data_IF_366512275397
#
_entry.id   IF_366512275397
#
_cell.length_a   1.000
_cell.length_b   1.000
_cell.length_c   1.000
_cell.angle_alpha   90.00
_cell.angle_beta   90.00
_cell.angle_gamma   90.00
#
_symmetry.space_group_name_H-M   'P 1'
#
loop_
_entity.id
_entity.type
_entity.pdbx_description
1 polymer ?
#
# COMPACT_ATOMS: atom_id res chain seq x y z
N UNK A 1 -7.16 20.78 12.65
CA UNK A 1 -7.92 21.62 13.33
C UNK A 1 -7.29 23.07 12.77
N UNK A 2 -7.55 23.95 12.44
CA UNK A 2 -7.45 24.97 11.40
C UNK A 2 -7.37 25.93 13.11
N UNK A 3 -6.32 27.00 12.47
CA UNK A 3 -5.75 28.12 13.64
C UNK A 3 -6.43 29.39 13.72
N UNK A 4 -6.91 29.59 14.60
CA UNK A 4 -7.59 31.00 14.78
C UNK A 4 -8.17 31.42 13.62
N UNK A 5 -9.72 32.04 13.40
CA UNK A 5 -10.20 32.88 12.88
C UNK A 5 -10.17 33.98 11.81
N UNK A 6 -9.09 34.05 11.39
CA UNK A 6 -8.38 34.97 10.39
C UNK A 6 -8.71 34.46 8.69
N UNK A 7 -9.02 33.66 8.09
CA UNK A 7 -9.30 33.38 7.12
C UNK A 7 -7.71 33.14 6.09
N UNK A 8 -8.23 33.05 5.08
CA UNK A 8 -6.99 32.67 4.49
C UNK A 8 -6.30 33.81 3.74
N UNK A 9 -5.07 34.35 3.95
CA UNK A 9 -4.40 35.36 3.82
C UNK A 9 -4.43 35.83 2.62
N UNK A 10 -4.24 37.24 2.47
CA UNK A 10 -3.95 37.76 0.77
C UNK A 10 -2.83 38.46 0.65
N UNK A 11 -2.19 38.53 -0.75
CA UNK A 11 -0.89 38.84 -1.14
C UNK A 11 -0.97 39.53 -2.69
N UNK A 12 -0.44 40.74 -2.87
CA UNK A 12 -0.27 41.23 -3.86
C UNK A 12 0.87 40.82 -4.52
N UNK A 13 0.72 39.64 -5.44
CA UNK A 13 1.97 39.05 -5.80
C UNK A 13 2.55 39.77 -7.33
N UNK A 14 1.39 40.20 -7.81
CA UNK A 14 1.74 40.98 -9.29
C UNK A 14 2.24 42.38 -8.81
N UNK A 15 2.71 42.88 -7.50
CA UNK A 15 2.83 44.18 -7.32
C UNK A 15 4.28 43.49 -6.91
N UNK A 16 4.74 42.54 -6.58
CA UNK A 16 6.25 42.46 -6.22
C UNK A 16 6.96 42.34 -7.75
N UNK A 17 7.25 43.06 -8.11
CA UNK A 17 8.23 43.47 -9.68
C UNK A 17 9.68 43.45 -8.90
N UNK A 18 10.09 43.38 -7.73
CA UNK A 18 11.78 43.87 -7.70
C UNK A 18 11.92 43.40 -6.20
N UNK A 19 12.85 42.99 -5.72
CA UNK A 19 13.17 42.96 -3.97
C UNK A 19 13.12 44.86 -3.63
N UNK A 20 12.93 45.64 -4.13
CA UNK A 20 13.18 46.97 -3.49
C UNK A 20 11.62 47.75 -2.73
N UNK A 21 10.73 46.65 -3.60
CA UNK A 21 9.02 46.82 -3.26
C UNK A 21 8.98 46.33 -2.11
N UNK A 22 9.51 45.45 -1.65
CA UNK A 22 9.09 44.82 -0.35
C UNK A 22 9.64 46.00 1.10
N UNK A 23 10.47 47.10 0.47
CA UNK A 23 10.71 47.89 1.42
C UNK A 23 10.31 48.92 2.30
N UNK A 24 9.01 48.80 0.86
CA UNK A 24 7.84 50.05 0.77
C UNK A 24 7.59 49.94 2.22
N UNK A 25 7.11 51.11 2.98
CA UNK A 25 6.58 51.57 4.08
C UNK A 25 4.80 51.34 4.22
N UNK A 26 4.44 51.59 3.00
CA UNK A 26 2.85 51.54 2.87
C UNK A 26 2.08 50.23 2.68
N UNK A 27 0.43 50.43 3.16
CA UNK A 27 0.10 49.09 2.46
C UNK A 27 0.12 49.69 0.94
N UNK A 28 0.63 48.64 0.35
CA UNK A 28 -0.23 48.30 -1.38
C UNK A 28 -1.34 48.89 -1.89
N UNK A 29 -1.69 50.01 -2.49
CA UNK A 29 -3.16 50.25 -3.01
C UNK A 29 -3.73 49.07 -3.23
N UNK A 30 -5.40 49.31 -3.13
CA UNK A 30 -6.04 47.82 -3.78
C UNK A 30 -5.73 47.26 -4.68
N UNK A 31 -5.72 47.77 -5.89
CA UNK A 31 -5.75 47.70 -7.12
C UNK A 31 -3.93 46.68 -7.30
N UNK A 32 -3.43 46.78 -6.38
CA UNK A 32 -2.13 45.94 -6.13
C UNK A 32 -2.43 44.68 -6.03
N UNK A 33 -3.92 44.41 -5.48
CA UNK A 33 -3.92 42.74 -5.40
C UNK A 33 -4.94 42.59 -6.46
N UNK A 34 -5.01 43.13 -7.35
CA UNK A 34 -5.65 42.28 -8.81
C UNK A 34 -4.80 41.38 -9.15
N UNK A 35 -5.87 40.22 -9.69
CA UNK A 35 -5.18 38.95 -10.12
C UNK A 35 -4.91 38.74 -11.85
N UNK A 36 -4.00 39.06 -12.88
CA UNK A 36 -4.18 39.38 -14.50
C UNK A 36 -4.54 37.95 -14.42
N UNK A 37 -3.87 36.64 -13.98
CA UNK A 37 -4.14 35.54 -13.77
C UNK A 37 -5.48 35.18 -14.38
N UNK A 38 -6.25 35.63 -13.24
CA UNK A 38 -7.59 34.97 -12.28
C UNK A 38 -8.61 36.15 -13.44
N UNK A 39 -8.28 37.33 -14.09
CA UNK A 39 -9.00 38.17 -14.45
C UNK A 39 -10.36 38.90 -13.20
N UNK A 40 -9.63 39.19 -12.14
CA UNK A 40 -10.24 39.24 -10.65
C UNK A 40 -9.63 40.40 -9.56
N UNK A 41 -10.58 41.39 -8.99
CA UNK A 41 -9.92 42.10 -8.42
C UNK A 41 -10.34 42.11 -6.98
N UNK A 42 -9.36 42.40 -5.97
CA UNK A 42 -9.75 42.08 -4.59
C UNK A 42 -11.15 43.16 -4.15
N UNK A 43 -12.14 42.44 -3.56
CA UNK A 43 -13.11 43.10 -3.02
C UNK A 43 -12.75 44.25 -1.69
N UNK A 44 -13.79 45.25 -1.44
CA UNK A 44 -13.50 46.08 -0.82
C UNK A 44 -13.63 46.06 0.88
N UNK A 45 -14.29 44.77 1.12
CA UNK A 45 -14.07 44.09 2.64
C UNK A 45 -12.85 43.06 3.07
N UNK A 46 -12.21 42.41 1.86
CA UNK A 46 -10.90 41.67 2.27
C UNK A 46 -9.75 43.24 1.85
N UNK A 47 -10.22 44.56 1.17
CA UNK A 47 -8.61 45.04 1.02
C UNK A 47 -8.76 46.05 2.94
N UNK A 48 -10.09 46.16 3.44
CA UNK A 48 -10.07 46.31 4.47
C UNK A 48 -9.69 45.22 5.61
N UNK A 49 -9.93 43.92 5.63
CA UNK A 49 -9.11 43.04 6.03
C UNK A 49 -7.83 43.13 5.82
N UNK A 50 -7.26 43.46 5.22
CA UNK A 50 -5.60 43.80 4.34
C UNK A 50 -4.70 44.74 5.61
N UNK A 51 -5.93 45.85 5.40
CA UNK A 51 -5.49 47.27 6.43
C UNK A 51 -5.60 46.90 7.81
N UNK A 52 -6.63 45.99 8.12
CA UNK A 52 -6.85 45.56 9.69
C UNK A 52 -5.35 44.50 9.88
N UNK A 53 -4.87 44.05 8.97
CA UNK A 53 -3.93 43.01 9.32
C UNK A 53 -2.58 43.84 9.48
N UNK A 54 -2.03 44.60 8.93
CA UNK A 54 -0.79 45.74 8.57
C UNK A 54 -1.12 46.57 9.82
N UNK A 55 -1.68 46.89 9.97
CA UNK A 55 -1.94 47.66 11.59
C UNK A 55 -1.39 47.02 12.55
N UNK A 56 -2.70 45.99 12.98
CA UNK A 56 -2.49 44.72 14.01
C UNK A 56 -1.66 43.94 14.50
N UNK A 57 -0.29 43.66 13.40
CA UNK A 57 0.39 43.12 13.51
C UNK A 57 1.98 44.30 13.80
N UNK A 58 1.73 45.40 13.41
CA UNK A 58 2.42 46.81 13.48
C UNK A 58 3.16 46.64 12.31
N UNK A 59 2.81 45.95 11.16
CA UNK A 59 3.87 46.23 9.66
C UNK A 59 4.36 47.13 9.39
N UNK A 60 6.00 47.19 9.28
CA UNK A 60 6.46 48.29 8.47
C UNK A 60 6.87 48.56 7.41
N UNK A 61 6.63 47.68 6.35
CA UNK A 61 7.07 47.06 5.25
C UNK A 61 6.40 46.09 4.45
N UNK A 62 6.19 46.31 3.27
CA UNK A 62 5.66 45.06 2.59
C UNK A 62 6.39 43.46 2.69
N UNK A 63 7.62 43.72 3.36
CA UNK A 63 8.33 42.58 3.25
C UNK A 63 7.72 42.00 4.74
N UNK A 64 6.96 42.58 6.01
CA UNK A 64 6.60 42.03 6.99
C UNK A 64 5.03 41.49 6.57
N UNK A 65 4.97 42.13 5.72
CA UNK A 65 3.40 41.52 4.98
C UNK A 65 3.64 39.86 4.48
N UNK A 66 4.55 39.67 3.70
CA UNK A 66 5.06 38.98 3.10
C UNK A 66 5.53 37.56 4.23
N UNK A 67 6.37 38.02 5.03
CA UNK A 67 6.57 36.80 5.89
C UNK A 67 5.71 36.68 6.47
N UNK A 68 4.43 37.53 7.05
CA UNK A 68 3.42 37.03 7.75
C UNK A 68 2.38 36.21 6.79
N UNK A 69 2.45 36.39 5.46
CA UNK A 69 1.43 35.55 4.58
C UNK A 69 2.05 34.55 4.40
N UNK A 70 3.46 34.31 4.28
CA UNK A 70 3.81 32.59 4.28
C UNK A 70 3.88 32.09 5.51
N UNK A 71 4.03 32.82 6.61
CA UNK A 71 4.04 31.73 7.90
C UNK A 71 2.56 31.38 8.13
N UNK A 72 1.55 31.57 7.48
CA UNK A 72 0.33 31.19 7.71
C UNK A 72 0.34 29.87 7.22
N UNK A 73 1.06 29.74 6.01
CA UNK A 73 1.10 28.50 5.17
C UNK A 73 2.27 27.39 5.88
N UNK A 74 3.17 28.15 5.87
CA UNK A 74 4.72 27.03 6.57
C UNK A 74 4.31 26.95 8.08
N UNK A 75 4.12 27.53 8.98
CA UNK A 75 3.88 27.34 10.48
C UNK A 75 2.77 26.25 10.57
N UNK A 76 1.63 25.66 10.16
CA UNK A 76 0.72 24.78 10.12
C UNK A 76 1.48 23.61 9.62
N UNK A 77 2.14 23.79 8.37
CA UNK A 77 3.10 22.65 7.20
C UNK A 77 4.02 21.96 8.54
N UNK A 78 4.57 22.85 8.99
CA UNK A 78 5.48 22.56 9.90
C UNK A 78 5.07 21.27 11.13
N UNK A 79 3.79 22.13 11.40
CA UNK A 79 3.22 21.50 12.89
C UNK A 79 2.58 20.02 12.23
N UNK A 80 2.36 19.83 11.00
CA UNK A 80 1.62 18.69 10.32
C UNK A 80 2.91 18.02 10.15
N UNK A 81 4.25 18.18 9.86
CA UNK A 81 5.54 17.52 9.65
C UNK A 81 5.87 17.04 11.23
N UNK A 82 6.28 17.77 12.13
CA UNK A 82 6.47 17.43 13.08
C UNK A 82 5.51 16.43 14.09
N UNK A 83 4.45 16.63 13.44
CA UNK A 83 3.47 15.38 14.22
C UNK A 83 3.67 13.83 13.53
N UNK A 84 3.38 14.13 11.92
CA UNK A 84 4.22 13.09 11.33
C UNK A 84 5.53 12.33 11.64
N UNK A 85 6.56 13.18 11.90
CA UNK A 85 7.34 12.26 12.50
C UNK A 85 7.53 11.76 13.61
N UNK A 86 6.97 12.58 14.67
CA UNK A 86 6.66 11.67 15.71
C UNK A 86 6.18 10.39 15.72
N UNK A 87 4.97 10.14 14.62
CA UNK A 87 4.17 8.83 14.34
C UNK A 87 5.38 8.06 14.03
N UNK A 88 6.26 8.66 13.00
CA UNK A 88 7.11 7.01 12.37
C UNK A 88 8.52 7.15 13.11
N UNK A 89 8.21 7.74 13.63
CA UNK A 89 9.53 7.34 14.79
C UNK A 89 8.83 6.09 15.79
N UNK A 90 7.88 5.93 15.77
CA UNK A 90 7.49 4.43 16.65
C UNK A 90 7.77 3.77 15.97
N UNK A 91 8.28 3.51 14.89
CA UNK A 91 8.53 2.84 14.23
C UNK A 91 9.92 2.23 13.40
N UNK A 92 10.58 3.06 14.29
CA UNK A 92 12.58 3.53 14.30
C UNK A 92 12.32 4.22 12.79
N UNK A 93 11.71 4.59 11.83
CA UNK A 93 11.43 5.64 11.02
C UNK A 93 11.53 6.40 10.42
N UNK A 94 12.67 7.45 10.04
CA UNK A 94 13.34 8.62 9.70
C UNK A 94 11.68 8.71 8.27
N UNK A 95 11.29 9.68 8.58
CA UNK A 95 10.63 10.05 7.40
C UNK A 95 10.41 11.06 6.54
N UNK A 96 11.80 11.15 6.47
CA UNK A 96 12.56 12.16 5.14
C UNK A 96 13.53 10.78 4.29
N UNK A 97 14.00 9.73 5.24
CA UNK A 97 15.32 9.09 4.92
C UNK A 97 14.72 7.96 4.16
N UNK A 98 13.74 7.36 4.75
CA UNK A 98 13.36 5.80 4.73
C UNK A 98 11.99 5.55 3.99
N UNK A 99 11.27 6.70 3.40
CA UNK A 99 10.18 7.11 2.80
C UNK A 99 10.32 8.52 1.93
N UNK A 100 9.95 9.18 0.35
CA UNK A 100 9.61 9.73 -0.12
C UNK A 100 8.25 10.00 0.13
N UNK A 101 7.96 9.21 0.62
CA UNK A 101 6.20 9.53 0.79
C UNK A 101 5.14 8.76 1.44
N UNK A 102 4.39 9.39 2.62
CA UNK A 102 3.94 8.54 3.44
C UNK A 102 2.80 7.07 2.59
N UNK A 103 3.14 6.58 1.75
CA UNK A 103 2.54 5.38 1.11
C UNK A 103 3.86 4.38 1.31
N UNK A 104 4.96 4.96 0.78
CA UNK A 104 6.25 4.36 1.28
C UNK A 104 6.37 3.88 2.80
N UNK A 105 6.07 5.03 3.63
CA UNK A 105 6.81 4.49 5.14
C UNK A 105 5.47 3.48 4.98
N UNK A 106 4.36 3.52 4.90
CA UNK A 106 2.79 2.70 5.40
C UNK A 106 3.17 1.25 5.01
N UNK A 107 4.22 1.64 3.58
CA UNK A 107 4.50 0.15 3.19
C UNK A 107 5.50 -0.71 4.27
N UNK A 108 6.63 0.02 5.06
CA UNK A 108 7.74 -0.10 5.66
C UNK A 108 6.88 -0.68 6.77
N UNK A 109 6.15 0.03 7.24
CA UNK A 109 5.44 -0.72 8.54
C UNK A 109 4.41 -1.57 8.62
N UNK A 110 4.07 -1.87 7.40
CA UNK A 110 3.44 -3.16 7.12
C UNK A 110 4.18 -4.09 7.57
N UNK A 111 5.38 -4.38 6.90
CA UNK A 111 6.36 -5.02 6.74
C UNK A 111 6.85 -5.51 8.02
N UNK A 112 7.11 -4.43 8.78
CA UNK A 112 8.26 -4.50 10.12
C UNK A 112 6.85 -5.53 11.16
N UNK A 113 5.41 -4.47 10.85
CA UNK A 113 4.31 -5.20 11.69
C UNK A 113 3.55 -6.60 11.79
N UNK A 114 3.86 -6.88 10.30
CA UNK A 114 3.04 -8.34 9.90
C UNK A 114 4.08 -9.34 10.53
N UNK A 115 5.61 -9.49 10.36
CA UNK A 115 6.17 -10.45 11.11
C UNK A 115 6.52 -10.75 12.69
N UNK A 116 6.10 -9.30 13.03
CA UNK A 116 6.18 -9.33 14.72
C UNK A 116 5.16 -9.43 15.14
N UNK A 117 3.92 -9.46 15.22
CA UNK A 117 2.30 -9.76 15.50
C UNK A 117 1.87 -11.24 15.32
N UNK A 118 2.96 -12.19 15.07
CA UNK A 118 2.76 -13.50 14.78
C UNK A 118 1.78 -14.10 15.93
N UNK A 119 0.22 -15.11 15.40
CA UNK A 119 -0.40 -16.18 15.73
C UNK A 119 0.72 -16.99 16.70
N UNK A 120 0.47 -17.78 17.61
CA UNK A 120 0.75 -19.08 17.60
C UNK A 120 -0.57 -19.80 17.67
N UNK A 121 -0.23 -21.39 17.27
CA UNK A 121 -1.44 -22.29 17.02
C UNK A 121 -1.44 -22.57 18.95
N UNK A 122 -3.04 -23.08 18.93
CA UNK A 122 -3.23 -23.34 19.97
C UNK A 122 -2.39 -24.41 20.95
N UNK A 123 -2.37 -24.42 22.14
CA UNK A 123 -1.68 -25.65 23.01
C UNK A 123 -2.64 -26.31 23.59
N UNK A 124 -3.84 -26.44 23.57
CA UNK A 124 -4.90 -27.19 23.94
C UNK A 124 -4.33 -29.04 23.94
N UNK A 125 -4.29 -29.77 24.62
CA UNK A 125 -3.72 -30.83 25.09
C UNK A 125 -4.89 -31.75 23.93
N UNK A 126 -3.76 -32.63 23.50
CA UNK A 126 -4.88 -33.57 22.83
C UNK A 126 -5.27 -35.03 23.46
N UNK A 127 -5.87 -35.61 22.85
CA UNK A 127 -5.77 -36.78 23.32
C UNK A 127 -4.57 -38.06 23.84
N UNK A 128 -5.39 -38.70 24.96
CA UNK A 128 -4.30 -39.48 25.72
C UNK A 128 -4.13 -40.82 24.81
N UNK A 129 -2.86 -40.93 24.06
CA UNK A 129 -2.64 -42.25 23.59
C UNK A 129 -0.95 -42.53 24.16
N UNK A 130 -0.89 -44.04 23.80
CA UNK A 130 0.88 -44.76 23.99
C UNK A 130 1.18 -44.74 22.66
N UNK A 131 2.28 -44.62 22.42
CA UNK A 131 3.47 -44.55 21.63
C UNK A 131 3.70 -45.61 20.52
N UNK A 132 3.48 -45.40 19.79
CA UNK A 132 3.01 -46.84 18.77
C UNK A 132 4.31 -47.78 18.85
N UNK A 133 4.33 -48.93 19.29
CA UNK A 133 5.62 -49.81 20.18
C UNK A 133 6.13 -50.44 18.20
N UNK A 134 5.01 -50.79 17.06
CA UNK A 134 5.59 -50.93 16.02
C UNK A 134 6.82 -49.73 15.42
N UNK A 135 6.94 -48.85 15.88
CA UNK A 135 7.81 -47.77 15.44
C UNK A 135 9.20 -47.76 15.67
N UNK A 136 9.56 -48.32 16.86
CA UNK A 136 10.54 -48.79 17.43
C UNK A 136 11.73 -49.44 16.57
N UNK A 137 10.97 -50.27 16.00
CA UNK A 137 11.81 -51.09 15.37
C UNK A 137 13.00 -50.39 13.98
N UNK A 138 12.16 -49.28 13.69
CA UNK A 138 12.00 -48.74 12.03
C UNK A 138 13.37 -47.64 12.90
N UNK A 139 13.07 -47.06 13.86
CA UNK A 139 14.36 -46.22 14.73
C UNK A 139 15.56 -46.97 14.74
N UNK A 140 14.98 -48.11 15.21
CA UNK A 140 16.71 -48.74 15.75
C UNK A 140 17.40 -49.34 14.46
N UNK A 141 16.61 -49.50 13.52
CA UNK A 141 17.31 -50.07 12.37
C UNK A 141 18.00 -48.59 11.64
N UNK A 142 17.52 -47.82 11.62
CA UNK A 142 17.74 -46.09 11.17
C UNK A 142 19.29 -45.79 12.11
N UNK A 143 19.60 -46.25 13.00
CA UNK A 143 20.43 -45.78 13.49
C UNK A 143 21.36 -46.86 13.65
N UNK A 144 21.35 -47.99 13.61
CA UNK A 144 21.96 -48.95 13.29
C UNK A 144 23.00 -48.76 12.11
N UNK A 145 22.36 -48.31 10.83
CA UNK A 145 22.54 -48.32 9.57
C UNK A 145 23.56 -47.07 9.78
N UNK A 146 23.32 -45.83 10.17
CA UNK A 146 23.98 -44.53 10.05
C UNK A 146 25.30 -44.64 11.25
N UNK A 147 24.98 -45.75 12.26
CA UNK A 147 26.19 -46.27 13.49
C UNK A 147 26.38 -45.23 13.87
N UNK A 148 25.14 -45.22 14.64
CA UNK A 148 24.45 -44.11 16.10
C UNK A 148 24.24 -45.24 16.74
N UNK A 149 24.13 -44.26 18.51
CA UNK A 149 23.70 -45.31 19.57
C UNK A 149 22.21 -45.29 19.82
N UNK A 150 21.38 -46.10 20.14
CA UNK A 150 20.10 -46.30 20.64
C UNK A 150 19.61 -46.87 21.97
N UNK A 151 19.33 -45.94 22.62
CA UNK A 151 18.95 -46.06 24.00
C UNK A 151 17.38 -45.92 24.06
N UNK A 152 16.49 -45.67 23.15
CA UNK A 152 15.41 -45.22 23.41
C UNK A 152 14.04 -46.35 23.60
N UNK A 153 13.24 -46.22 24.74
CA UNK A 153 12.30 -47.05 25.48
C UNK A 153 11.05 -46.49 24.72
N UNK A 154 9.88 -47.88 24.77
CA UNK A 154 8.61 -47.04 24.77
C UNK A 154 8.44 -46.22 26.34
N UNK A 155 8.65 -46.64 27.19
CA UNK A 155 8.32 -45.90 28.41
C UNK A 155 8.60 -44.35 28.12
N UNK A 156 10.32 -44.08 28.14
CA UNK A 156 10.53 -42.81 27.65
C UNK A 156 9.84 -42.07 26.79
N UNK A 157 9.41 -42.64 25.50
CA UNK A 157 8.53 -41.77 24.67
C UNK A 157 6.91 -41.62 25.07
N UNK A 158 6.61 -42.16 25.90
CA UNK A 158 5.25 -42.10 26.62
C UNK A 158 5.30 -40.91 27.48
N UNK A 159 6.49 -40.82 28.38
CA UNK A 159 7.17 -39.77 29.61
C UNK A 159 7.02 -38.39 28.40
N UNK A 160 7.68 -38.79 27.29
CA UNK A 160 7.65 -37.14 26.33
C UNK A 160 6.37 -37.03 25.91
N UNK A 161 5.58 -37.63 26.00
CA UNK A 161 4.02 -37.32 24.83
C UNK A 161 3.60 -36.65 26.23
N UNK A 162 3.54 -37.35 27.72
CA UNK A 162 3.25 -36.95 28.51
C UNK A 162 3.27 -35.06 28.60
N UNK A 163 4.67 -35.00 28.86
CA UNK A 163 5.62 -33.61 29.13
C UNK A 163 4.88 -32.81 27.83
N UNK A 164 4.93 -33.31 26.92
CA UNK A 164 4.54 -32.13 25.32
C UNK A 164 3.23 -32.19 25.56
N UNK A 165 2.46 -32.81 26.50
CA UNK A 165 0.62 -32.71 26.29
C UNK A 165 0.45 -32.95 24.82
N UNK A 166 0.98 -34.10 24.16
CA UNK A 166 0.29 -34.71 23.30
C UNK A 166 -0.03 -34.01 21.82
N UNK A 167 1.47 -33.33 22.12
CA UNK A 167 1.43 -32.24 20.57
C UNK A 167 2.80 -32.34 20.22
N UNK A 168 2.91 -31.61 19.15
CA UNK A 168 3.97 -31.93 18.38
C UNK A 168 5.10 -31.03 18.98
N UNK A 169 5.99 -31.32 18.77
CA UNK A 169 6.91 -30.48 19.56
C UNK A 169 7.49 -29.42 18.46
N UNK A 170 7.43 -28.83 17.22
CA UNK A 170 7.68 -28.46 15.80
C UNK A 170 6.20 -27.37 15.21
N UNK A 171 5.20 -28.11 15.12
CA UNK A 171 3.69 -27.13 14.88
C UNK A 171 3.04 -27.43 15.85
N UNK A 172 3.03 -27.68 17.10
CA UNK A 172 2.08 -27.96 18.06
C UNK A 172 0.44 -28.28 17.61
N UNK A 173 0.90 -29.44 16.29
CA UNK A 173 -0.70 -29.92 16.23
C UNK A 173 -0.78 -30.96 16.95
N UNK A 174 -2.24 -31.56 17.49
CA UNK A 174 -2.53 -32.61 18.32
C UNK A 174 -2.40 -33.66 17.68
N UNK A 175 -1.20 -34.78 18.75
CA UNK A 175 -0.95 -35.83 18.17
C UNK A 175 -1.77 -37.01 18.34
N UNK A 176 -1.93 -38.33 17.62
CA UNK A 176 -2.20 -39.58 17.46
C UNK A 176 -1.24 -40.68 17.77
N UNK A 177 -2.07 -42.00 17.66
CA UNK A 177 -1.30 -43.06 17.25
C UNK A 177 -0.51 -42.61 15.82
N UNK A 178 -1.40 -42.45 15.20
CA UNK A 178 -0.72 -42.67 13.80
C UNK A 178 0.04 -41.43 13.24
N UNK A 179 -0.18 -40.38 13.92
CA UNK A 179 0.86 -38.86 13.66
C UNK A 179 1.63 -38.70 14.50
N UNK A 180 2.06 -39.65 15.36
CA UNK A 180 3.19 -39.21 16.52
C UNK A 180 4.66 -40.25 15.75
N UNK A 181 5.61 -39.08 15.85
CA UNK A 181 7.18 -39.53 15.72
C UNK A 181 8.10 -39.09 16.73
N UNK A 182 9.20 -40.22 17.05
CA UNK A 182 10.42 -39.49 17.98
C UNK A 182 11.08 -39.19 16.94
N UNK A 183 11.43 -37.26 16.71
CA UNK A 183 12.20 -36.83 16.30
C UNK A 183 13.93 -36.62 16.78
N UNK A 184 15.10 -36.85 16.36
CA UNK A 184 16.18 -36.11 16.77
C UNK A 184 16.53 -34.89 16.83
N UNK A 185 16.79 -34.20 18.19
CA UNK A 185 17.01 -33.37 18.42
C UNK A 185 18.63 -32.75 17.88
N UNK A 186 19.45 -33.42 17.48
CA UNK A 186 21.02 -33.21 17.26
C UNK A 186 20.95 -34.56 15.68
N UNK A 187 21.06 -34.38 14.74
CA UNK A 187 20.84 -35.75 13.38
C UNK A 187 22.37 -36.24 13.40
N UNK A 188 23.52 -35.90 13.93
CA UNK A 188 24.58 -36.74 14.20
C UNK A 188 24.21 -37.44 15.50
N UNK A 189 23.26 -37.39 16.50
CA UNK A 189 23.35 -38.73 17.46
C UNK A 189 22.09 -39.46 17.26
N UNK A 190 21.91 -40.66 17.83
CA UNK A 190 21.25 -41.38 17.24
C UNK A 190 19.98 -41.15 18.80
N UNK A 191 18.66 -42.08 18.10
CA UNK A 191 17.64 -41.93 19.30
C UNK A 191 18.19 -42.24 20.92
N UNK A 192 18.16 -41.62 21.64
CA UNK A 192 18.94 -41.82 23.00
C UNK A 192 18.53 -40.60 23.70
N UNK A 193 18.55 -40.79 25.17
CA UNK A 193 18.14 -40.18 25.90
C UNK A 193 18.30 -38.76 26.70
N UNK A 194 17.33 -37.55 26.06
CA UNK A 194 17.71 -36.34 25.83
C UNK A 194 18.05 -36.06 24.56
N UNK A 195 18.52 -36.82 22.99
CA UNK A 195 18.06 -35.87 22.22
C UNK A 195 16.54 -36.50 21.33
N UNK A 196 15.82 -36.53 22.17
CA UNK A 196 14.47 -36.19 21.18
C UNK A 196 13.51 -35.83 21.60
N UNK A 197 12.77 -35.12 20.41
CA UNK A 197 11.44 -34.55 20.58
C UNK A 197 10.74 -34.70 19.65
N UNK A 198 8.90 -35.06 20.62
CA UNK A 198 7.65 -35.90 19.77
C UNK A 198 7.36 -34.83 18.99
N UNK A 199 7.49 -35.53 17.57
CA UNK A 199 6.71 -34.49 16.21
C UNK A 199 6.25 -35.14 15.83
N UNK A 200 5.30 -34.71 14.69
CA UNK A 200 4.24 -35.40 13.41
C UNK A 200 5.02 -35.96 12.74
N UNK A 201 4.65 -36.77 12.17
CA UNK A 201 5.37 -38.06 10.85
C UNK A 201 5.49 -36.78 10.22
N UNK A 202 4.59 -35.35 9.52
CA UNK A 202 4.54 -34.60 8.40
C UNK A 202 5.81 -33.56 8.52
N UNK A 203 6.10 -32.81 10.10
CA UNK A 203 7.07 -32.38 10.80
C UNK A 203 8.28 -32.67 10.68
N UNK A 204 8.72 -34.37 10.98
CA UNK A 204 9.38 -34.41 11.09
C UNK A 204 10.61 -35.15 9.72
N UNK A 205 9.64 -35.64 8.71
CA UNK A 205 10.22 -35.88 7.10
C UNK A 205 10.08 -34.38 6.66
N UNK A 206 9.80 -33.65 7.07
CA UNK A 206 9.68 -31.87 6.75
C UNK A 206 11.11 -31.47 7.00
N UNK A 207 11.61 -31.52 8.21
CA UNK A 207 12.46 -31.14 9.13
C UNK A 207 14.11 -30.87 8.37
N UNK A 208 14.24 -32.08 7.72
CA UNK A 208 15.53 -32.40 6.95
C UNK A 208 16.43 -32.47 7.85
N UNK A 209 17.56 -31.27 7.78
CA UNK A 209 18.27 -30.99 8.41
C UNK A 209 18.85 -29.91 9.14
N UNK A 210 17.35 -29.00 9.07
CA UNK A 210 17.19 -27.71 9.63
C UNK A 210 17.31 -27.99 11.25
N UNK A 211 17.75 -26.84 11.60
CA UNK A 211 17.81 -26.55 13.14
C UNK A 211 16.70 -26.61 13.64
N UNK A 212 16.15 -27.48 14.66
CA UNK A 212 14.69 -27.35 15.50
C UNK A 212 14.03 -25.99 15.29
N UNK A 213 15.06 -24.87 15.49
CA UNK A 213 14.36 -23.29 16.29
C UNK A 213 14.06 -22.89 14.48
N UNK A 214 14.82 -23.12 14.01
CA UNK A 214 15.06 -22.44 12.13
C UNK A 214 13.15 -23.38 11.53
N UNK A 215 13.09 -24.41 11.91
CA UNK A 215 12.10 -25.26 11.72
C UNK A 215 10.33 -24.75 12.39
N UNK A 216 11.02 -24.53 13.54
CA UNK A 216 10.05 -24.02 14.36
C UNK A 216 9.10 -22.65 13.80
N UNK A 217 10.25 -21.71 13.74
CA UNK A 217 9.68 -20.33 13.04
C UNK A 217 9.38 -20.37 11.57
N UNK A 218 9.89 -21.74 10.54
CA UNK A 218 9.38 -21.96 9.10
C UNK A 218 7.80 -21.93 9.31
N UNK A 219 7.92 -22.91 10.51
CA UNK A 219 6.10 -23.74 10.33
C UNK A 219 5.33 -22.63 11.41
N UNK A 220 5.50 -21.72 11.88
CA UNK A 220 4.93 -20.31 12.75
C UNK A 220 4.51 -19.54 11.40
N UNK A 221 5.52 -19.52 10.56
CA UNK A 221 5.43 -18.29 9.46
C UNK A 221 4.45 -19.28 8.05
N UNK A 222 4.38 -20.41 7.89
CA UNK A 222 3.29 -21.09 7.76
C UNK A 222 2.17 -20.88 7.97
N UNK A 223 1.86 -21.13 9.30
CA UNK A 223 0.39 -21.13 10.02
C UNK A 223 -0.06 -19.45 10.13
N UNK A 224 0.35 -18.57 9.79
CA UNK A 224 0.67 -17.62 9.82
C UNK A 224 0.27 -16.73 8.35
N UNK A 225 0.50 -17.88 7.57
CA UNK A 225 0.79 -17.29 5.47
C UNK A 225 -0.24 -16.35 4.85
N UNK A 226 -1.63 -16.24 5.74
CA UNK A 226 -2.28 -15.95 5.79
C UNK A 226 -3.02 -14.66 5.76
N UNK A 227 -2.02 -13.94 6.87
CA UNK A 227 -1.83 -12.97 7.38
C UNK A 227 -0.48 -12.29 7.05
N UNK A 228 0.55 -12.92 6.47
CA UNK A 228 1.91 -12.33 6.04
C UNK A 228 2.15 -12.11 5.06
N UNK A 229 2.92 -10.72 4.69
CA UNK A 229 3.03 -10.06 3.26
C UNK A 229 4.41 -10.07 2.95
N UNK A 230 4.85 -11.00 1.86
CA UNK A 230 5.55 -11.44 1.35
C UNK A 230 6.39 -10.47 0.16
N UNK A 231 7.81 -9.70 0.46
CA UNK A 231 8.01 -8.82 -0.91
C UNK A 231 8.28 -10.12 -1.50
N UNK A 232 8.18 -9.60 -3.28
CA UNK A 232 8.08 -10.67 -4.32
C UNK A 232 10.02 -10.24 -4.68
N UNK A 233 10.69 -12.07 -4.16
CA UNK A 233 12.22 -12.10 -4.42
C UNK A 233 12.47 -12.44 -5.58
N UNK A 234 13.06 -13.14 -5.92
CA UNK A 234 14.01 -14.06 -7.48
C UNK A 234 13.33 -15.07 -7.05
N UNK A 235 12.79 -15.70 -6.65
CA UNK A 235 12.48 -17.13 -6.58
C UNK A 235 11.54 -16.97 -6.88
N UNK A 236 10.63 -15.92 -7.14
CA UNK A 236 8.98 -15.35 -7.58
C UNK A 236 9.43 -14.82 -8.18
N UNK A 237 10.49 -14.51 -9.61
CA UNK A 237 10.74 -13.49 -10.67
C UNK A 237 9.74 -13.82 -11.78
N UNK A 238 9.62 -14.73 -11.96
CA UNK A 238 8.37 -14.92 -13.38
C UNK A 238 6.90 -14.30 -12.78
N UNK A 239 6.44 -14.51 -11.58
CA UNK A 239 5.19 -13.51 -11.02
C UNK A 239 5.65 -12.22 -10.84
N UNK A 240 7.06 -11.56 -10.62
CA UNK A 240 6.92 -10.63 -10.79
C UNK A 240 7.07 -9.96 -12.05
N UNK A 241 7.76 -10.42 -13.38
CA UNK A 241 7.68 -9.78 -14.59
C UNK A 241 6.29 -9.79 -15.10
N UNK A 242 5.37 -10.74 -14.75
CA UNK A 242 3.72 -10.53 -14.66
C UNK A 242 3.13 -9.87 -14.47
N UNK A 243 2.86 -9.75 -12.62
CA UNK A 243 2.62 -8.43 -12.20
C UNK A 243 3.05 -7.29 -13.08
N UNK A 244 4.76 -6.80 -12.94
CA UNK A 244 5.02 -5.55 -13.54
C UNK A 244 4.88 -5.17 -15.03
N UNK A 245 4.55 -6.00 -15.84
CA UNK A 245 3.63 -5.88 -17.58
C UNK A 245 2.97 -5.75 -17.24
N UNK A 246 1.74 -5.91 -15.76
CA UNK A 246 0.49 -5.60 -15.81
C UNK A 246 -0.31 -4.38 -14.75
N UNK A 247 0.98 -3.69 -14.24
CA UNK A 247 1.02 -3.00 -13.38
C UNK A 247 0.28 -1.72 -14.12
N UNK A 248 -0.83 -1.29 -13.33
CA UNK A 248 -1.60 0.54 -14.37
C UNK A 248 -1.72 0.95 -12.93
N UNK A 249 -1.44 2.57 -13.55
CA UNK A 249 -1.46 3.49 -13.05
C UNK A 249 -2.88 3.70 -12.78
N UNK A 250 -3.20 5.33 -11.57
CA UNK A 250 -5.06 5.44 -11.40
C UNK A 250 -5.87 5.66 -12.74
N UNK A 251 -6.34 5.44 -13.29
CA UNK A 251 -7.57 5.07 -14.50
C UNK A 251 -7.49 7.02 -14.01
N UNK A 252 -7.39 7.40 -15.57
CA UNK A 252 -7.74 8.96 -16.16
C UNK A 252 -9.02 8.90 -16.99
N UNK A 253 -9.94 9.04 -16.96
CA UNK A 253 -10.98 9.22 -17.74
C UNK A 253 -11.31 10.66 -17.79
N UNK A 254 -12.08 10.72 -19.46
CA UNK A 254 -11.82 11.63 -19.73
C UNK A 254 -13.97 11.40 -20.61
N UNK A 255 -14.59 11.70 -20.23
CA UNK A 255 -16.29 11.84 -20.30
C UNK A 255 -16.38 12.94 -21.34
N UNK A 256 -15.91 14.14 -20.94
CA UNK A 256 -15.99 15.73 -21.73
C UNK A 256 -14.66 16.56 -21.61
N UNK A 257 -14.77 17.22 -22.61
CA UNK A 257 -13.20 18.09 -22.51
C UNK A 257 -13.47 19.21 -22.14
N UNK A 258 -14.86 19.83 -22.41
CA UNK A 258 -15.15 21.57 -21.83
C UNK A 258 -16.98 20.92 -21.12
N UNK A 259 -16.99 21.76 -20.05
CA UNK A 259 -18.46 21.80 -19.76
C UNK A 259 -18.26 23.51 -18.91
N UNK A 260 -19.21 24.08 -19.67
CA UNK A 260 -19.87 25.47 -19.41
C UNK A 260 -20.60 25.23 -18.45
N UNK A 261 -21.17 26.45 -17.58
CA UNK A 261 -22.25 25.99 -16.33
C UNK A 261 -23.37 27.14 -17.67
N UNK A 262 -24.45 26.63 -17.25
CA UNK A 262 -25.50 27.37 -18.54
C UNK A 262 -25.71 27.08 -19.94
N UNK A 263 -24.77 26.62 -20.62
CA UNK A 263 -24.19 26.53 -21.71
C UNK A 263 -23.90 24.90 -22.01
N UNK A 264 -23.44 24.08 -21.65
CA UNK A 264 -23.04 22.60 -21.82
C UNK A 264 -24.61 21.82 -21.66
N UNK A 265 -24.90 21.20 -22.62
CA UNK A 265 -26.10 19.89 -22.19
C UNK A 265 -25.02 19.04 -22.03
N UNK A 266 -25.28 18.49 -20.84
CA UNK A 266 -25.21 16.91 -20.38
C UNK A 266 -25.95 15.69 -20.94
N UNK A 267 -25.61 14.51 -20.18
CA UNK A 267 -26.89 13.42 -19.92
C UNK A 267 -27.72 13.79 -19.98
N UNK A 268 -29.17 13.07 -21.24
CA UNK A 268 -30.29 13.19 -21.11
C UNK A 268 -30.22 14.88 -21.67
N UNK A 269 -29.81 15.70 -22.43
CA UNK A 269 -29.67 16.78 -23.30
C UNK A 269 -30.18 17.83 -22.03
N UNK A 270 -30.00 17.49 -20.67
CA UNK A 270 -29.99 18.76 -19.53
C UNK A 270 -29.10 20.01 -19.51
N UNK A 271 -29.30 20.82 -19.34
CA UNK A 271 -28.39 22.22 -19.23
C UNK A 271 -27.46 22.12 -17.83
N UNK A 272 -25.98 21.95 -17.86
CA UNK A 272 -24.84 22.03 -16.67
C UNK A 272 -25.36 23.41 -15.99
N UNK A 273 -25.85 22.95 -14.69
CA UNK A 273 -25.78 24.05 -13.98
C UNK A 273 -24.81 24.22 -12.49
N UNK A 274 -24.22 23.48 -12.34
CA UNK A 274 -23.15 23.45 -11.42
C UNK A 274 -21.88 22.46 -12.21
N UNK A 275 -20.72 22.34 -11.24
CA UNK A 275 -19.57 21.45 -11.87
C UNK A 275 -19.30 21.40 -10.34
N UNK A 276 -18.87 19.92 -10.17
CA UNK A 276 -18.51 19.70 -8.64
C UNK A 276 -17.27 18.88 -8.58
N UNK A 277 -16.38 18.67 -7.98
CA UNK A 277 -15.33 17.99 -7.72
C UNK A 277 -14.99 17.10 -6.64
N UNK A 278 -14.27 15.79 -6.81
CA UNK A 278 -15.02 14.80 -5.32
C UNK A 278 -13.49 14.40 -5.36
N UNK A 279 -13.16 13.98 -4.55
CA UNK A 279 -11.50 13.50 -4.23
C UNK A 279 -11.45 12.68 -3.06
N UNK A 280 -10.86 11.28 -3.37
CA UNK A 280 -11.00 10.47 -2.59
C UNK A 280 -10.06 10.34 -1.37
N UNK A 281 -10.61 10.47 -0.03
CA UNK A 281 -9.55 10.81 0.96
C UNK A 281 -8.44 9.29 1.52
N UNK A 282 -7.54 9.31 0.95
CA UNK A 282 -6.41 8.21 0.92
C UNK A 282 -7.33 6.68 0.40
N UNK A 283 -7.59 6.96 -1.00
CA UNK A 283 -7.66 5.63 -2.07
C UNK A 283 -7.13 4.51 -1.36
N UNK A 284 -5.83 4.52 -1.70
CA UNK A 284 -4.50 3.54 -2.06
C UNK A 284 -4.58 3.23 -0.32
N UNK A 285 -5.17 3.54 0.90
CA UNK A 285 -4.92 3.21 1.72
C UNK A 285 -6.19 2.16 2.07
N UNK A 286 -7.08 3.13 2.10
CA UNK A 286 -8.43 2.07 1.92
C UNK A 286 -8.65 1.15 0.84
N UNK A 287 -7.71 0.57 0.08
CA UNK A 287 -7.73 -0.03 -1.07
C UNK A 287 -6.81 -0.90 -0.42
N UNK A 288 -5.83 -0.56 0.32
CA UNK A 288 -5.04 -1.87 1.41
C UNK A 288 -5.71 -2.16 2.64
N UNK A 289 -7.04 -1.88 2.72
CA UNK A 289 -7.62 -2.16 4.05
C UNK A 289 -8.80 -3.41 3.53
N UNK A 290 -8.90 -3.26 2.28
CA UNK A 290 -9.32 -4.71 2.29
C UNK A 290 -9.51 -6.05 1.94
N UNK A 291 -9.52 -6.76 1.78
CA UNK A 291 -8.66 -8.21 1.39
C UNK A 291 -7.58 -8.31 0.19
N UNK A 292 -6.51 -8.69 0.39
CA UNK A 292 -5.16 -8.51 -0.48
C UNK A 292 -4.40 -10.04 -0.25
N UNK A 293 -4.07 -10.50 -1.37
CA UNK A 293 -3.76 -11.42 -1.75
C UNK A 293 -2.08 -11.87 -0.57
N UNK A 294 -1.98 -12.76 0.82
CA UNK A 294 -1.13 -12.84 1.27
C UNK A 294 -0.43 -13.86 1.42
N UNK A 295 0.65 -14.49 1.77
CA UNK A 295 1.93 -15.76 1.36
C UNK A 295 2.59 -15.41 0.33
N UNK A 296 3.22 -16.62 0.32
CA UNK A 296 4.25 -16.42 -0.84
C UNK A 296 3.36 -16.95 -2.15
N UNK A 297 3.61 -16.23 -2.99
CA UNK A 297 2.61 -15.93 -4.04
C UNK A 297 3.10 -17.90 -5.00
N UNK A 298 1.95 -18.07 -5.31
CA UNK A 298 1.91 -19.19 -5.91
C UNK A 298 0.93 -19.33 -7.60
N UNK A 299 1.31 -20.41 -8.46
CA UNK A 299 0.48 -19.90 -9.77
C UNK A 299 -0.10 -21.84 -9.53
N UNK A 300 -1.50 -21.59 -10.26
CA UNK A 300 -2.25 -23.07 -10.53
C UNK A 300 -2.36 -22.84 -12.36
N UNK A 301 -2.82 -24.19 -13.04
CA UNK A 301 -3.14 -23.99 -13.83
C UNK A 301 -4.75 -23.74 -13.97
N UNK A 302 -5.08 -22.86 -15.08
CA UNK A 302 -6.43 -22.06 -15.57
C UNK A 302 -7.04 -23.67 -15.95
N UNK A 303 -8.49 -24.10 -15.18
CA UNK A 303 -9.36 -25.40 -15.08
C UNK A 303 -10.65 -24.51 -15.76
N UNK A 304 -11.34 -25.39 -16.21
CA UNK A 304 -13.01 -25.31 -16.92
C UNK A 304 -13.53 -24.87 -15.08
N UNK A 305 -14.15 -23.80 -15.47
CA UNK A 305 -14.80 -22.99 -14.31
C UNK A 305 -14.11 -22.32 -13.31
N UNK A 306 -12.88 -21.90 -13.64
CA UNK A 306 -11.86 -20.76 -12.63
C UNK A 306 -12.18 -19.21 -12.59
N UNK A 307 -12.91 -19.35 -13.79
CA UNK A 307 -14.17 -18.17 -14.02
C UNK A 307 -15.03 -17.51 -12.50
N UNK A 308 -15.66 -18.94 -12.57
CA UNK A 308 -17.02 -18.85 -11.80
C UNK A 308 -16.62 -19.16 -10.50
N UNK A 309 -15.60 -19.34 -9.96
CA UNK A 309 -14.98 -19.96 -8.79
C UNK A 309 -14.33 -18.41 -8.61
N UNK A 310 -13.95 -17.58 -9.22
CA UNK A 310 -13.18 -16.39 -8.74
C UNK A 310 -14.45 -14.96 -8.49
N UNK A 311 -15.30 -15.94 -9.58
CA UNK A 311 -16.94 -14.52 -9.44
C UNK A 311 -17.68 -15.16 -7.97
N UNK A 312 -17.39 -15.89 -7.42
CA UNK A 312 -18.30 -16.66 -6.05
C UNK A 312 -17.47 -16.74 -5.37
N UNK A 313 -16.39 -16.15 -5.29
CA UNK A 313 -15.14 -16.01 -4.06
C UNK A 313 -14.78 -17.29 -3.54
N UNK A 314 -14.75 -18.29 -3.86
CA UNK A 314 -14.34 -19.81 -4.06
C UNK A 314 -12.85 -19.62 -4.11
N UNK A 315 -12.32 -18.75 -5.02
CA UNK A 315 -10.91 -18.64 -5.11
C UNK A 315 -10.24 -16.97 -5.31
N UNK A 316 -9.36 -16.96 -4.44
CA UNK A 316 -9.24 -15.22 -4.30
C UNK A 316 -7.98 -15.22 -4.77
N UNK A 317 -7.76 -13.93 -6.00
CA UNK A 317 -6.54 -13.85 -6.77
C UNK A 317 -6.49 -13.50 -7.76
N UNK A 318 -5.06 -13.46 -9.07
CA UNK A 318 -5.38 -13.26 -9.87
C UNK A 318 -5.46 -14.40 -11.27
N UNK A 319 -6.21 -13.32 -12.52
CA UNK A 319 -6.31 -14.50 -13.24
C UNK A 319 -5.75 -13.65 -14.74
N UNK A 320 -4.59 -14.30 -15.44
CA UNK A 320 -4.46 -13.57 -16.83
C UNK A 320 -5.60 -14.48 -17.48
N UNK A 321 -6.06 -13.27 -18.24
CA UNK A 321 -7.35 -13.98 -19.61
C UNK A 321 -7.48 -12.49 -20.36
N UNK A 322 -8.13 -12.88 -21.68
CA UNK A 322 -8.70 -12.01 -22.52
C UNK A 322 -9.50 -11.41 -22.66
N UNK A 323 -9.88 -10.05 -22.45
CA UNK A 323 -11.21 -9.27 -21.95
C UNK A 323 -11.43 -8.51 -22.84
N UNK A 324 -12.87 -8.77 -24.00
CA UNK A 324 -13.47 -8.00 -24.58
C UNK A 324 -15.19 -7.51 -24.24
N UNK A 325 -15.13 -6.46 -25.01
CA UNK A 325 -16.70 -5.76 -24.77
C UNK A 325 -17.75 -6.55 -25.76
N UNK A 326 -18.54 -7.33 -25.70
CA UNK A 326 -19.58 -7.96 -26.58
C UNK A 326 -20.11 -6.61 -27.48
N UNK A 327 -20.29 -6.88 -28.65
CA UNK A 327 -20.98 -5.84 -29.63
C UNK A 327 -22.07 -5.09 -29.14
N UNK A 328 -23.27 -5.91 -28.60
CA UNK A 328 -24.18 -5.18 -28.29
C UNK A 328 -24.22 -4.23 -27.16
N UNK A 329 -22.95 -3.75 -25.99
CA UNK A 329 -22.86 -3.57 -25.48
C UNK A 329 -21.75 -2.41 -25.49
N UNK A 330 -21.25 -2.07 -27.11
CA UNK A 330 -20.51 -1.28 -27.00
C UNK A 330 -20.48 0.05 -26.67
N UNK A 331 -21.96 0.63 -27.14
CA UNK A 331 -22.55 1.86 -26.99
C UNK A 331 -23.17 2.01 -25.68
N UNK A 332 -23.49 1.37 -24.80
CA UNK A 332 -23.63 1.35 -22.83
C UNK A 332 -22.41 1.57 -22.93
N UNK A 333 -21.25 1.01 -23.25
CA UNK A 333 -20.17 1.22 -22.42
C UNK A 333 -19.31 2.32 -23.16
N UNK A 334 -19.56 2.87 -23.64
CA UNK A 334 -18.78 4.03 -24.36
C UNK A 334 -18.31 5.10 -24.16
N UNK A 335 -19.17 5.62 -22.91
CA UNK A 335 -18.94 6.80 -21.85
C UNK A 335 -17.51 5.69 -20.63
N UNK A 336 -18.05 4.59 -20.15
CA UNK A 336 -17.36 4.19 -19.40
C UNK A 336 -16.66 2.86 -19.73
N UNK A 337 -15.59 2.84 -20.40
CA UNK A 337 -14.93 1.84 -20.73
C UNK A 337 -14.48 0.46 -19.79
N UNK A 338 -14.74 -0.81 -20.05
CA UNK A 338 -14.38 -1.50 -19.11
C UNK A 338 -13.12 -1.90 -18.62
N UNK A 339 -11.99 -1.32 -19.87
CA UNK A 339 -10.90 -2.24 -20.56
C UNK A 339 -10.58 -0.98 -20.68
N UNK A 340 -9.17 -0.38 -19.34
CA UNK A 340 -8.34 0.51 -19.71
C UNK A 340 -7.59 0.54 -20.84
N UNK A 341 -6.68 1.22 -21.54
CA UNK A 341 -5.53 0.66 -21.91
C UNK A 341 -4.93 2.37 -22.32
N UNK A 342 -3.72 2.67 -22.54
CA UNK A 342 -2.93 3.06 -22.62
C UNK A 342 -2.61 3.70 -23.68
N UNK A 343 -2.96 5.16 -24.14
CA UNK A 343 -3.52 5.69 -25.33
C UNK A 343 -3.10 6.80 -25.71
N UNK A 344 -1.74 7.43 -26.77
CA UNK A 344 -1.61 9.04 -26.85
C UNK A 344 -2.72 9.50 -27.74
N UNK A 345 -3.26 10.62 -27.00
CA UNK A 345 -4.19 11.50 -27.66
C UNK A 345 -3.47 12.87 -28.72
N UNK A 346 -3.96 12.95 -30.31
CA UNK A 346 -3.08 13.57 -30.88
C UNK A 346 -4.00 14.99 -30.67
N UNK A 347 -2.95 15.71 -29.85
CA UNK A 347 -3.97 17.39 -29.28
C UNK A 347 -3.38 18.20 -30.54
N UNK A 348 -3.46 17.59 -31.76
CA UNK A 348 -4.07 18.88 -32.96
C UNK A 348 -4.87 18.71 -33.66
N UNK A 349 -6.04 17.26 -33.41
CA UNK A 349 -6.80 16.92 -34.13
C UNK A 349 -7.66 17.08 -33.30
N UNK A 350 -8.79 18.48 -33.90
CA UNK A 350 -10.07 18.59 -33.18
C UNK A 350 -11.27 17.91 -33.29
N UNK A 351 -11.36 16.83 -34.16
CA UNK A 351 -12.07 15.81 -33.80
C UNK A 351 -11.66 14.81 -33.07
N UNK A 352 -10.14 14.57 -31.80
CA UNK A 352 -10.05 13.61 -31.42
C UNK A 352 -10.38 14.71 -29.82
N UNK A 353 -9.65 16.31 -29.65
CA UNK A 353 -10.08 16.84 -28.50
C UNK A 353 -11.32 18.49 -28.36
N UNK A 354 -12.18 18.48 -29.65
CA UNK A 354 -13.02 18.74 -29.77
C UNK A 354 -12.34 20.16 -30.09
N UNK A 355 -13.25 21.59 -30.84
CA UNK A 355 -13.24 22.22 -31.17
C UNK A 355 -12.20 23.44 -29.86
N UNK A 356 -12.84 23.63 -28.69
CA UNK A 356 -12.38 24.43 -27.60
C UNK A 356 -11.46 23.94 -27.22
N UNK A 357 -10.66 22.85 -27.07
CA UNK A 357 -9.28 22.34 -26.74
C UNK A 357 -8.30 23.06 -27.42
N UNK A 358 -8.88 22.65 -29.32
CA UNK A 358 -8.24 22.63 -30.01
C UNK A 358 -7.83 24.30 -29.93
N UNK A 359 -9.06 25.09 -30.15
CA UNK A 359 -8.66 26.88 -30.41
C UNK A 359 -7.30 27.04 -29.34
N UNK A 360 -8.09 26.60 -27.86
CA UNK A 360 -6.86 26.80 -26.44
C UNK A 360 -5.74 26.51 -26.72
N UNK A 361 -5.55 25.07 -27.64
CA UNK A 361 -4.23 24.58 -27.95
C UNK A 361 -3.08 25.64 -28.86
N UNK A 362 -4.16 26.20 -29.98
CA UNK A 362 -3.50 27.24 -31.24
C UNK A 362 -3.48 28.71 -30.30
N UNK A 363 -4.20 28.95 -29.35
CA UNK A 363 -3.93 30.44 -28.56
C UNK A 363 -1.98 30.62 -28.14
N UNK A 364 -2.77 29.22 -27.02
CA UNK A 364 -1.12 28.68 -26.55
C UNK A 364 0.17 28.87 -27.03
N UNK A 365 0.26 28.05 -28.83
CA UNK A 365 0.73 27.96 -29.27
C UNK A 365 1.72 29.66 -29.28
N UNK A 366 0.92 31.11 -29.85
CA UNK A 366 1.21 31.75 -29.76
C UNK A 366 2.15 32.40 -28.50
N UNK A 367 1.59 32.13 -27.27
CA UNK A 367 1.97 32.62 -26.09
C UNK A 367 2.96 31.78 -25.19
N UNK A 368 3.92 30.59 -26.19
CA UNK A 368 5.19 29.79 -25.59
C UNK A 368 6.09 30.79 -26.42
N UNK A 369 6.89 31.01 -25.36
CA UNK A 369 8.46 31.61 -25.75
C UNK A 369 9.33 29.75 -26.10
N UNK A 370 9.81 30.22 -27.45
CA UNK A 370 10.59 28.79 -28.04
C UNK A 370 11.35 28.38 -26.86
N UNK A 371 11.09 26.52 -26.56
CA UNK A 371 12.01 26.23 -25.49
C UNK A 371 13.49 26.45 -26.50
N UNK A 372 14.17 27.17 -25.76
CA UNK A 372 15.79 27.22 -26.09
C UNK A 372 16.09 25.56 -26.10
N UNK A 373 16.45 25.30 -27.58
CA UNK A 373 16.98 23.54 -27.96
C UNK A 373 18.34 23.37 -27.64
N UNK A 374 18.64 24.06 -26.60
CA UNK A 374 20.60 23.52 -26.27
C UNK A 374 20.44 23.69 -24.07
N UNK A 375 19.69 22.80 -23.92
CA UNK A 375 19.70 22.52 -22.32
C UNK A 375 19.17 20.48 -22.52
#
# INVERSE_FOLDING_TARGET
MTGFGLGKGIFPYEYITSFNVLNETKVPPQSAFDSKLRGTSITGDDYERVKFVWEYYDMKSIKDLLIWYNNLDVVPFIKAIKAQRELFKRFDLDMFADGVSLPGLSEKVMYQTCFTNLQYPDKKPANVFQFPANRLGGYKSQDAKAKREFSMTLEHLNTLLQKQKYLCGLCYCQLTADTASADRINNNLGHIDGNILISCVKCNTASKDMSLGGFRYKTLLEFNSDRLVYSIDKEEKDIYAKMKSNIAGGPSIIFNRYAKRNETKIRGGKICKKIIGYDANALYLWALGNEMPCGRLTTIDAYPGIISDIVNDKIFGFLECDIRTPPHLKEYFSEMTPIFKNTLIVCSDENIIGQHMFEYNEARKQSRAKPDLNR
#
